data_IF_055999076641
#
_entry.id   IF_055999076641
#
_cell.length_a   1.000
_cell.length_b   1.000
_cell.length_c   1.000
_cell.angle_alpha   90.00
_cell.angle_beta   90.00
_cell.angle_gamma   90.00
#
_symmetry.space_group_name_H-M   'P 1'
#
loop_
_entity.id
_entity.type
_entity.pdbx_description
1 polymer ?
#
# COMPACT_ATOMS: atom_id res chain seq x y z
N UNK A 1 -6.82 -13.38 -63.35
CA UNK A 1 -8.27 -13.89 -62.16
C UNK A 1 -7.26 -13.66 -61.14
N UNK A 2 -7.68 -13.37 -59.65
CA UNK A 2 -7.64 -14.12 -58.46
C UNK A 2 -7.66 -12.76 -57.47
N UNK A 3 -8.43 -11.77 -57.04
CA UNK A 3 -8.91 -11.38 -55.98
C UNK A 3 -9.58 -12.20 -54.78
N UNK A 4 -8.52 -12.51 -53.41
CA UNK A 4 -8.98 -12.75 -52.59
C UNK A 4 -9.99 -11.72 -51.50
N UNK A 5 -10.98 -12.00 -52.14
CA UNK A 5 -12.00 -11.01 -50.56
C UNK A 5 -11.39 -11.26 -49.00
N UNK A 6 -10.79 -9.98 -49.15
CA UNK A 6 -10.82 -9.39 -47.22
C UNK A 6 -12.29 -9.29 -46.75
N UNK A 7 -13.17 -10.13 -46.21
CA UNK A 7 -14.05 -10.54 -45.13
C UNK A 7 -14.00 -9.13 -44.25
N UNK A 8 -14.72 -7.97 -44.89
CA UNK A 8 -15.26 -7.06 -43.71
C UNK A 8 -15.87 -7.35 -42.41
N UNK A 9 -14.87 -7.44 -41.58
CA UNK A 9 -15.77 -8.19 -40.24
C UNK A 9 -16.64 -6.45 -39.53
N UNK A 10 -17.69 -6.32 -40.00
CA UNK A 10 -18.81 -5.77 -39.41
C UNK A 10 -18.79 -5.96 -38.20
N UNK A 11 -17.89 -5.50 -36.96
CA UNK A 11 -18.34 -5.32 -35.60
C UNK A 11 -19.86 -4.72 -35.81
N UNK A 12 -21.10 -5.81 -35.31
CA UNK A 12 -22.79 -4.69 -34.81
C UNK A 12 -21.90 -4.14 -33.66
N UNK A 13 -22.85 -2.68 -33.68
CA UNK A 13 -22.37 -1.96 -32.50
C UNK A 13 -23.12 -2.13 -31.13
N UNK A 14 -24.05 -3.41 -31.38
CA UNK A 14 -24.64 -4.02 -30.02
C UNK A 14 -23.75 -5.53 -29.70
N UNK A 15 -22.66 -5.36 -30.06
CA UNK A 15 -21.67 -6.59 -29.54
C UNK A 15 -20.33 -5.84 -29.06
N UNK A 16 -20.27 -4.26 -29.41
CA UNK A 16 -19.44 -3.73 -28.64
C UNK A 16 -19.77 -2.78 -27.58
N UNK A 17 -21.36 -3.00 -27.83
CA UNK A 17 -21.95 -2.41 -26.51
C UNK A 17 -22.40 -3.47 -25.29
N UNK A 18 -22.02 -4.61 -25.78
CA UNK A 18 -22.34 -5.85 -24.86
C UNK A 18 -20.85 -5.65 -24.19
N UNK A 19 -19.82 -5.68 -24.97
CA UNK A 19 -18.19 -5.57 -24.71
C UNK A 19 -18.09 -4.99 -23.44
N UNK A 20 -19.13 -3.71 -23.91
CA UNK A 20 -18.57 -2.36 -23.29
C UNK A 20 -19.41 -2.78 -21.68
N UNK A 21 -20.50 -3.21 -21.90
CA UNK A 21 -21.30 -2.88 -20.62
C UNK A 21 -21.15 -4.14 -19.85
N UNK A 22 -20.02 -5.10 -20.15
CA UNK A 22 -19.39 -6.66 -19.43
C UNK A 22 -18.39 -6.22 -18.61
N UNK A 23 -17.31 -4.74 -19.58
CA UNK A 23 -16.55 -4.34 -18.84
C UNK A 23 -16.85 -3.31 -17.44
N UNK A 24 -17.81 -2.81 -17.76
CA UNK A 24 -18.90 -1.87 -16.88
C UNK A 24 -19.60 -2.71 -15.31
N UNK A 25 -19.93 -4.40 -15.91
CA UNK A 25 -20.23 -5.16 -15.26
C UNK A 25 -19.07 -5.90 -14.14
N UNK A 26 -18.15 -5.90 -14.32
CA UNK A 26 -16.79 -6.14 -13.65
C UNK A 26 -16.79 -5.01 -12.51
N UNK A 27 -17.51 -4.76 -12.02
CA UNK A 27 -17.59 -3.40 -10.67
C UNK A 27 -16.81 -4.08 -9.86
N UNK A 28 -16.00 -3.41 -10.11
CA UNK A 28 -14.40 -3.98 -8.12
C UNK A 28 -15.49 -3.56 -6.92
N UNK A 29 -15.30 -4.66 -6.34
CA UNK A 29 -16.31 -4.67 -4.91
C UNK A 29 -16.42 -3.23 -4.49
N UNK A 30 -17.93 -2.62 -4.53
CA UNK A 30 -18.43 -1.70 -4.04
C UNK A 30 -17.63 -0.93 -2.48
N UNK A 31 -17.41 0.54 -2.70
CA UNK A 31 -16.42 0.81 -1.05
C UNK A 31 -17.03 0.51 -0.12
N UNK A 32 -18.11 0.39 0.19
CA UNK A 32 -19.16 0.11 1.33
C UNK A 32 -18.61 -1.37 1.65
N UNK A 33 -18.13 -2.34 0.71
CA UNK A 33 -18.09 -3.92 1.17
C UNK A 33 -16.80 -4.30 1.41
N UNK A 34 -15.98 -3.39 1.06
CA UNK A 34 -14.21 -3.03 1.89
C UNK A 34 -14.55 -2.22 3.03
N UNK A 35 -14.98 -1.23 3.32
CA UNK A 35 -15.02 -1.11 4.56
C UNK A 35 -16.07 -1.36 5.97
N UNK A 36 -16.65 -2.00 5.65
CA UNK A 36 -17.27 -2.72 6.72
C UNK A 36 -16.77 -3.70 7.53
N UNK A 37 -15.28 -4.47 7.23
CA UNK A 37 -14.72 -4.93 8.00
C UNK A 37 -13.65 -4.57 8.30
N UNK A 38 -13.13 -3.11 7.57
CA UNK A 38 -12.01 -2.30 8.09
C UNK A 38 -12.65 -1.50 9.31
N UNK A 39 -14.15 -0.88 9.22
CA UNK A 39 -14.41 -0.39 10.05
C UNK A 39 -15.26 -1.15 11.83
N UNK A 40 -15.40 -2.57 11.71
CA UNK A 40 -15.13 -3.27 12.91
C UNK A 40 -13.97 -3.71 13.73
N UNK A 41 -12.74 -3.60 12.88
CA UNK A 41 -11.71 -4.06 13.69
C UNK A 41 -11.30 -2.33 14.16
N UNK A 42 -11.08 -1.25 13.73
CA UNK A 42 -11.17 0.03 13.89
C UNK A 42 -12.11 0.45 15.25
N UNK A 43 -13.03 -0.14 15.24
CA UNK A 43 -13.77 -0.02 16.32
C UNK A 43 -13.20 -0.30 17.77
N UNK A 44 -12.57 -2.00 17.87
CA UNK A 44 -12.04 -2.07 18.34
C UNK A 44 -10.68 -1.77 19.05
N UNK A 45 -10.06 -1.29 18.29
CA UNK A 45 -8.63 -0.41 18.47
C UNK A 45 -9.27 0.82 19.36
N UNK A 46 -10.10 1.89 19.05
CA UNK A 46 -11.07 2.56 19.91
C UNK A 46 -11.15 2.32 21.53
N UNK A 47 -11.56 0.88 21.72
CA UNK A 47 -11.74 0.46 22.83
C UNK A 47 -10.84 0.87 24.09
N UNK A 48 -9.54 1.01 23.82
CA UNK A 48 -8.34 1.48 24.82
C UNK A 48 -9.22 3.06 25.18
N UNK A 49 -8.92 3.28 24.04
CA UNK A 49 -9.05 5.17 24.38
C UNK A 49 -10.64 5.59 25.28
N UNK A 50 -11.30 4.77 24.50
CA UNK A 50 -13.00 4.84 25.38
C UNK A 50 -13.26 4.24 26.60
N UNK A 51 -12.45 3.00 26.71
CA UNK A 51 -12.36 3.00 28.37
C UNK A 51 -11.80 3.62 29.38
N UNK A 52 -10.19 4.50 28.61
CA UNK A 52 -9.67 5.48 29.37
C UNK A 52 -10.57 6.78 29.72
N UNK A 53 -11.15 7.35 28.53
CA UNK A 53 -11.88 8.03 28.99
C UNK A 53 -13.19 8.12 29.49
N UNK A 54 -13.58 6.93 29.87
CA UNK A 54 -15.14 6.79 30.23
C UNK A 54 -14.32 6.56 32.13
N UNK A 55 -13.28 6.05 32.30
CA UNK A 55 -12.65 5.96 33.33
C UNK A 55 -12.70 7.57 34.22
N UNK A 56 -11.72 8.21 33.29
CA UNK A 56 -11.65 9.74 33.85
C UNK A 56 -13.13 10.26 33.91
N UNK A 57 -14.00 10.38 32.85
CA UNK A 57 -15.25 10.40 33.03
C UNK A 57 -15.75 10.53 34.52
N UNK A 58 -15.70 8.90 35.01
CA UNK A 58 -16.17 8.49 36.09
C UNK A 58 -15.46 8.48 37.44
N UNK A 59 -14.50 8.96 37.00
CA UNK A 59 -13.67 9.87 38.08
C UNK A 59 -13.80 11.11 38.78
N UNK A 60 -14.01 11.92 37.51
CA UNK A 60 -14.63 13.25 37.62
C UNK A 60 -16.52 13.37 38.43
N UNK A 61 -17.17 12.60 37.77
CA UNK A 61 -18.33 11.92 38.37
C UNK A 61 -18.35 11.87 39.68
N UNK A 62 -17.27 10.81 40.43
CA UNK A 62 -16.77 10.04 41.89
C UNK A 62 -16.52 11.78 42.64
N UNK A 63 -15.89 11.92 42.09
CA UNK A 63 -15.49 13.23 43.22
C UNK A 63 -16.32 14.66 42.79
N UNK A 64 -17.28 14.80 42.36
CA UNK A 64 -18.39 15.63 42.03
C UNK A 64 -19.54 15.33 42.85
N UNK A 65 -19.86 14.34 42.40
CA UNK A 65 -20.82 13.57 43.50
C UNK A 65 -20.45 13.36 45.10
N UNK A 66 -19.40 12.88 45.42
CA UNK A 66 -19.46 12.09 46.90
C UNK A 66 -18.33 13.08 47.24
N UNK A 67 -17.98 14.42 46.65
CA UNK A 67 -16.95 15.53 47.31
C UNK A 67 -17.81 15.80 48.23
N UNK A 68 -18.68 16.08 48.76
CA UNK A 68 -19.58 16.75 50.70
C UNK A 68 -19.83 15.26 51.24
N UNK A 69 -19.22 14.15 51.12
CA UNK A 69 -19.55 12.94 51.66
C UNK A 69 -18.46 12.20 52.08
N UNK A 70 -16.48 12.28 51.16
CA UNK A 70 -15.59 11.85 51.32
C UNK A 70 -14.74 12.90 51.67
N UNK A 71 -13.82 12.91 52.65
CA UNK A 71 -13.19 14.39 52.65
C UNK A 71 -11.56 13.73 51.64
N UNK A 72 -11.80 12.64 51.19
CA UNK A 72 -10.43 12.58 50.16
C UNK A 72 -10.84 13.70 48.92
N UNK A 73 -12.64 13.58 48.54
CA UNK A 73 -12.57 13.85 47.56
C UNK A 73 -13.07 15.66 47.52
N UNK A 74 -13.42 15.89 48.65
CA UNK A 74 -13.88 17.49 49.32
C UNK A 74 -12.43 17.97 49.13
N UNK A 75 -10.96 17.74 49.78
CA UNK A 75 -10.22 17.82 49.60
C UNK A 75 -9.42 18.16 48.04
N UNK A 76 -9.75 17.11 47.38
CA UNK A 76 -9.62 17.59 45.74
C UNK A 76 -10.29 18.65 45.02
N UNK A 77 -11.83 18.43 45.37
CA UNK A 77 -12.72 19.61 44.64
C UNK A 77 -12.37 21.10 45.11
N UNK A 78 -11.67 21.03 46.23
CA UNK A 78 -11.08 22.51 47.06
C UNK A 78 -10.32 22.59 46.65
N UNK A 79 -8.82 22.01 46.29
CA UNK A 79 -7.99 22.04 45.73
C UNK A 79 -7.45 22.82 44.54
N UNK A 80 -7.22 24.26 45.00
CA UNK A 80 -7.26 25.51 43.72
C UNK A 80 -5.59 25.24 42.91
N UNK A 81 -5.88 24.19 41.98
CA UNK A 81 -5.38 23.67 40.55
C UNK A 81 -4.63 24.90 39.48
N UNK A 82 -3.88 25.37 40.02
CA UNK A 82 -2.84 26.15 38.90
C UNK A 82 -3.61 26.17 37.44
N UNK A 83 -4.71 27.06 36.48
CA UNK A 83 -5.12 26.16 35.27
C UNK A 83 -4.11 26.69 34.35
N UNK A 84 -2.93 28.13 34.42
CA UNK A 84 -2.12 27.84 33.66
C UNK A 84 -1.38 26.73 33.26
N UNK A 85 -0.69 25.87 34.61
CA UNK A 85 -0.03 25.19 34.53
C UNK A 85 -0.54 23.69 34.16
N UNK A 86 -1.64 23.32 34.00
CA UNK A 86 -2.76 22.19 33.64
C UNK A 86 -2.58 22.44 32.09
N UNK A 87 -3.03 23.59 31.76
CA UNK A 87 -2.64 23.97 30.33
C UNK A 87 -1.62 23.71 29.56
N UNK A 88 -0.41 24.38 30.29
CA UNK A 88 0.59 24.40 29.46
C UNK A 88 1.07 22.45 30.00
N UNK A 89 0.85 21.57 30.20
CA UNK A 89 1.03 20.10 30.52
C UNK A 89 0.01 19.80 29.62
N UNK A 90 -1.51 19.98 28.91
CA UNK A 90 -2.22 19.60 28.36
C UNK A 90 -1.44 20.00 26.69
N UNK A 91 -1.08 21.10 26.56
CA UNK A 91 -0.24 21.69 25.40
C UNK A 91 0.63 20.83 25.29
N UNK A 92 1.61 20.59 26.29
CA UNK A 92 2.88 20.02 25.66
C UNK A 92 2.08 18.05 25.09
N UNK A 93 1.11 17.59 26.06
CA UNK A 93 0.56 16.34 25.75
C UNK A 93 -0.14 16.49 24.51
N UNK A 94 -0.74 17.45 23.95
CA UNK A 94 -1.59 17.63 22.95
C UNK A 94 -0.16 17.98 21.55
N UNK A 95 1.19 18.59 21.60
CA UNK A 95 1.53 18.55 21.13
C UNK A 95 2.77 17.25 20.47
N UNK A 96 3.16 16.46 21.85
CA UNK A 96 3.66 15.25 21.66
C UNK A 96 2.80 14.21 20.53
N UNK A 97 1.84 14.65 21.41
CA UNK A 97 0.94 13.58 20.46
C UNK A 97 0.44 13.44 19.13
N UNK A 98 0.31 14.82 18.78
CA UNK A 98 0.02 15.64 17.74
C UNK A 98 1.59 15.29 16.67
N UNK A 99 2.72 15.33 16.89
CA UNK A 99 4.00 14.85 16.40
C UNK A 99 4.35 13.89 16.18
N UNK A 100 3.74 12.72 17.16
CA UNK A 100 3.91 11.55 16.78
C UNK A 100 3.02 11.11 15.48
N UNK A 101 2.08 11.01 15.80
CA UNK A 101 0.74 10.75 15.02
C UNK A 101 1.70 11.12 13.09
N UNK A 102 2.20 12.62 13.43
CA UNK A 102 2.37 13.02 12.17
C UNK A 102 4.03 12.14 11.58
N UNK A 103 4.75 11.75 12.45
CA UNK A 103 5.73 11.03 11.92
C UNK A 103 4.94 9.70 11.88
N UNK A 104 4.13 9.26 12.40
CA UNK A 104 3.34 7.92 11.82
C UNK A 104 2.91 7.94 10.54
N UNK A 105 2.08 8.70 9.89
CA UNK A 105 2.01 9.76 9.47
C UNK A 105 2.58 9.47 8.21
N UNK A 106 3.94 9.80 8.18
CA UNK A 106 4.97 9.94 6.70
C UNK A 106 5.30 8.65 6.57
N UNK A 107 5.42 7.89 7.86
CA UNK A 107 6.05 6.63 7.48
C UNK A 107 4.72 5.73 6.90
N UNK A 108 3.64 5.66 7.02
CA UNK A 108 2.63 4.94 6.25
C UNK A 108 2.60 5.60 4.84
N UNK A 109 2.57 7.16 4.60
CA UNK A 109 2.42 7.49 3.54
C UNK A 109 3.91 7.00 2.35
N UNK A 110 5.28 7.34 3.37
CA UNK A 110 6.47 7.04 2.00
C UNK A 110 6.35 5.38 1.73
N UNK A 111 5.82 4.60 3.11
CA UNK A 111 6.12 3.01 2.55
C UNK A 111 5.05 2.85 1.92
N UNK A 112 3.69 3.55 1.55
CA UNK A 112 2.91 2.46 0.69
C UNK A 112 3.02 3.49 -0.37
N UNK A 113 3.93 4.61 -0.42
CA UNK A 113 4.53 5.28 -1.89
C UNK A 113 5.79 4.18 -2.78
N UNK A 114 6.20 3.46 -1.78
CA UNK A 114 7.51 2.94 -2.46
C UNK A 114 6.98 1.57 -2.80
N UNK A 115 6.40 0.88 -2.55
CA UNK A 115 5.43 -0.24 -2.69
C UNK A 115 4.90 0.01 -4.76
N UNK A 116 4.05 1.40 -4.48
CA UNK A 116 3.76 0.88 -5.98
C UNK A 116 4.19 1.84 -6.70
N UNK A 117 5.63 2.26 -6.49
CA UNK A 117 6.84 2.37 -7.31
C UNK A 117 7.52 1.53 -7.60
N UNK A 118 7.30 0.19 -6.61
CA UNK A 118 8.23 -1.27 -6.82
C UNK A 118 7.31 -1.65 -8.02
N UNK A 119 6.36 -1.71 -8.54
CA UNK A 119 5.13 -2.19 -8.94
C UNK A 119 5.54 -1.61 -10.50
N UNK A 120 5.37 -0.51 -10.51
CA UNK A 120 5.74 0.39 -11.54
C UNK A 120 7.30 0.16 -12.15
N UNK A 121 8.61 -0.22 -11.88
CA UNK A 121 9.20 -0.58 -12.07
C UNK A 121 9.72 -1.86 -12.47
N UNK A 122 8.95 -2.58 -12.25
CA UNK A 122 8.52 -4.46 -12.44
C UNK A 122 7.65 -4.44 -13.84
N UNK A 123 6.39 -3.63 -13.93
CA UNK A 123 6.19 -3.57 -15.16
C UNK A 123 6.53 -2.93 -16.10
N UNK A 124 7.66 -1.64 -16.11
CA UNK A 124 7.90 -0.66 -17.30
C UNK A 124 9.52 -1.64 -17.54
N UNK A 125 10.20 -2.75 -16.65
CA UNK A 125 11.02 -3.31 -16.94
C UNK A 125 10.66 -4.55 -17.71
N UNK A 126 9.49 -4.98 -17.42
CA UNK A 126 8.59 -6.34 -18.16
C UNK A 126 8.54 -5.98 -19.14
N UNK A 127 7.94 -4.73 -19.18
CA UNK A 127 7.01 -4.31 -20.57
C UNK A 127 8.55 -3.60 -21.40
N UNK A 128 9.25 -3.32 -21.40
CA UNK A 128 10.68 -2.74 -22.05
C UNK A 128 10.74 -4.60 -22.74
N UNK A 129 11.65 -5.44 -21.61
CA UNK A 129 12.39 -6.30 -22.49
C UNK A 129 10.97 -7.60 -22.98
N UNK A 130 9.49 -7.36 -23.12
CA UNK A 130 8.87 -7.90 -24.10
C UNK A 130 8.81 -7.02 -25.36
N UNK A 131 8.89 -6.10 -25.40
CA UNK A 131 8.90 -5.46 -26.64
C UNK A 131 10.09 -5.13 -27.31
N UNK A 132 11.32 -5.19 -26.42
CA UNK A 132 12.78 -5.80 -27.19
C UNK A 132 12.67 -7.24 -27.57
N UNK A 133 11.91 -7.98 -27.81
CA UNK A 133 11.79 -9.40 -27.76
C UNK A 133 11.37 -8.92 -29.44
N UNK A 134 10.39 -7.92 -30.06
CA UNK A 134 10.40 -7.53 -31.11
C UNK A 134 11.62 -7.41 -32.28
N UNK A 135 12.65 -6.89 -32.03
CA UNK A 135 13.50 -7.01 -32.58
C UNK A 135 14.57 -8.09 -32.76
N UNK A 136 14.33 -9.00 -32.31
CA UNK A 136 14.78 -10.54 -32.28
C UNK A 136 14.17 -11.35 -33.51
N UNK A 137 15.51 -11.65 -33.86
CA UNK A 137 15.19 -12.47 -35.22
C UNK A 137 15.38 -14.20 -34.71
N UNK A 138 15.50 -14.26 -33.49
CA UNK A 138 15.59 -15.87 -32.91
C UNK A 138 14.10 -16.73 -33.09
N UNK A 139 14.28 -17.97 -32.91
CA UNK A 139 13.38 -18.54 -33.08
C UNK A 139 12.35 -17.99 -32.15
N UNK A 140 10.63 -18.40 -32.52
CA UNK A 140 9.45 -17.75 -31.83
C UNK A 140 9.21 -18.47 -30.81
N UNK A 141 9.76 -19.85 -30.68
CA UNK A 141 9.71 -20.38 -29.37
C UNK A 141 10.21 -20.42 -28.29
N UNK A 142 11.74 -20.02 -28.98
CA UNK A 142 12.69 -19.08 -27.70
C UNK A 142 12.31 -18.05 -26.91
N UNK A 143 11.47 -17.10 -28.01
CA UNK A 143 11.42 -15.70 -27.61
C UNK A 143 9.61 -15.74 -26.61
N UNK A 144 8.95 -16.89 -27.05
CA UNK A 144 7.95 -17.16 -25.99
C UNK A 144 8.22 -17.58 -24.81
N UNK A 145 9.27 -18.39 -24.48
CA UNK A 145 10.01 -19.54 -23.92
C UNK A 145 10.84 -18.00 -22.53
N UNK A 146 11.40 -17.46 -23.06
CA UNK A 146 11.92 -16.00 -22.76
C UNK A 146 10.80 -15.14 -21.79
N UNK A 147 10.09 -14.81 -22.53
CA UNK A 147 8.76 -13.88 -22.21
C UNK A 147 8.18 -15.03 -21.06
N UNK A 148 8.01 -16.02 -21.47
CA UNK A 148 7.17 -16.46 -20.65
C UNK A 148 7.91 -16.94 -18.60
N UNK A 149 9.33 -17.52 -19.15
CA UNK A 149 10.15 -17.26 -17.80
C UNK A 149 10.32 -15.86 -17.06
N UNK A 150 10.75 -14.92 -18.01
CA UNK A 150 10.31 -13.66 -17.04
C UNK A 150 9.41 -13.34 -16.40
N UNK A 151 7.84 -13.28 -16.89
CA UNK A 151 6.78 -12.84 -16.23
C UNK A 151 6.49 -13.64 -15.10
N UNK A 152 6.73 -14.90 -15.15
CA UNK A 152 6.37 -15.79 -13.86
C UNK A 152 8.01 -15.35 -12.68
N UNK A 153 9.02 -15.10 -13.40
CA UNK A 153 10.50 -14.84 -12.60
C UNK A 153 9.61 -12.99 -11.80
N UNK A 154 9.19 -12.08 -11.90
CA UNK A 154 8.93 -11.24 -11.57
C UNK A 154 7.66 -11.18 -10.90
N UNK A 155 7.04 -11.99 -11.05
CA UNK A 155 5.56 -11.81 -10.37
C UNK A 155 6.37 -13.11 -8.76
N UNK A 156 7.15 -13.60 -9.07
CA UNK A 156 7.67 -14.70 -7.81
C UNK A 156 8.84 -13.29 -7.04
N UNK A 157 9.59 -12.29 -8.06
CA UNK A 157 10.15 -11.85 -6.92
C UNK A 157 9.29 -10.50 -6.41
N UNK A 158 8.09 -10.11 -6.67
CA UNK A 158 6.95 -8.89 -5.96
C UNK A 158 6.85 -10.01 -5.35
N UNK A 159 6.31 -11.13 -5.02
CA UNK A 159 5.49 -11.91 -3.97
C UNK A 159 6.66 -11.83 -2.82
N UNK A 160 8.19 -12.51 -3.35
CA UNK A 160 8.84 -12.73 -2.23
C UNK A 160 9.59 -11.11 -1.71
N UNK A 161 9.41 -10.35 -2.14
CA UNK A 161 9.62 -8.76 -1.28
C UNK A 161 8.38 -8.49 -0.38
N UNK A 162 7.17 -8.64 -0.93
CA UNK A 162 5.79 -8.15 -0.37
C UNK A 162 6.07 -9.76 1.16
N UNK A 163 6.50 -10.53 0.83
CA UNK A 163 6.55 -11.51 1.94
C UNK A 163 7.17 -11.20 2.78
N UNK A 164 8.36 -10.79 2.38
CA UNK A 164 9.48 -9.84 3.79
C UNK A 164 9.19 -9.18 4.12
N UNK A 165 8.63 -8.19 3.43
CA UNK A 165 8.09 -6.66 4.25
C UNK A 165 7.16 -6.71 5.18
N UNK A 166 5.71 -7.87 4.93
CA UNK A 166 4.52 -8.12 5.99
C UNK A 166 5.46 -8.94 6.80
N UNK A 167 6.81 -9.23 6.85
CA UNK A 167 7.52 -10.42 8.06
C UNK A 167 6.88 -11.73 7.76
N UNK A 168 6.81 -12.40 7.08
CA UNK A 168 6.66 -13.65 6.89
C UNK A 168 7.68 -15.00 7.24
N UNK A 169 8.11 -14.51 8.63
CA UNK A 169 9.69 -15.82 8.53
C UNK A 169 9.18 -17.30 8.56
N UNK A 170 7.72 -17.43 7.86
CA UNK A 170 7.24 -18.93 7.88
C UNK A 170 7.89 -19.50 6.52
N UNK A 171 8.72 -20.25 6.94
CA UNK A 171 9.05 -21.10 5.52
C UNK A 171 8.34 -22.07 4.77
N UNK A 172 6.57 -22.23 5.19
CA UNK A 172 5.99 -23.00 4.62
C UNK A 172 4.62 -22.29 4.02
N UNK A 173 4.38 -21.28 4.10
CA UNK A 173 3.07 -20.21 3.75
C UNK A 173 3.22 -19.13 2.86
N UNK A 174 4.24 -18.12 2.61
CA UNK A 174 4.37 -17.02 2.55
C UNK A 174 3.98 -17.61 0.67
N UNK A 175 4.65 -18.61 0.14
CA UNK A 175 4.39 -19.15 -1.59
C UNK A 175 2.71 -19.54 -1.81
N UNK A 176 2.09 -19.73 -1.22
CA UNK A 176 0.51 -20.23 -1.62
C UNK A 176 -0.20 -19.02 -0.91
N UNK A 177 0.09 -18.07 -0.02
CA UNK A 177 -0.76 -17.08 0.10
C UNK A 177 -0.91 -16.09 -1.10
N UNK A 178 -0.38 -15.87 -1.54
CA UNK A 178 -0.18 -14.56 -3.04
C UNK A 178 -0.59 -15.29 -4.43
N UNK A 179 -1.87 -14.88 -5.43
CA UNK A 179 -1.60 -15.95 -6.54
C UNK A 179 -0.45 -15.63 -7.30
N UNK A 180 -0.11 -16.49 -7.67
CA UNK A 180 1.31 -16.14 -8.44
C UNK A 180 1.41 -16.83 -9.40
N UNK A 181 1.61 -16.28 -11.15
CA UNK A 181 1.32 -16.50 -12.06
C UNK A 181 2.51 -18.05 -12.50
N UNK A 182 1.76 -18.68 -12.50
CA UNK A 182 2.37 -20.51 -12.66
C UNK A 182 3.41 -21.12 -12.32
N UNK A 183 3.75 -21.17 -11.11
CA UNK A 183 4.68 -21.12 -10.72
C UNK A 183 5.35 -22.62 -10.46
N UNK A 184 4.49 -23.54 -11.24
CA UNK A 184 4.40 -24.63 -11.88
C UNK A 184 5.31 -25.04 -12.58
N UNK A 185 5.30 -24.05 -13.39
CA UNK A 185 6.10 -23.46 -15.03
C UNK A 185 7.52 -23.94 -14.86
N UNK A 186 8.75 -22.99 -13.52
CA UNK A 186 9.15 -23.43 -13.08
C UNK A 186 9.72 -24.03 -12.45
N UNK A 187 11.48 -24.11 -12.04
CA UNK A 187 12.34 -25.62 -11.38
C UNK A 187 11.68 -25.66 -10.08
N UNK A 188 11.05 -27.17 -9.96
CA UNK A 188 10.72 -27.19 -8.41
C UNK A 188 12.11 -27.48 -7.30
N UNK A 189 13.36 -27.56 -8.00
CA UNK A 189 14.44 -28.02 -6.98
C UNK A 189 15.11 -26.56 -6.81
N UNK A 190 15.02 -25.49 -7.96
CA UNK A 190 15.41 -24.29 -7.12
C UNK A 190 14.35 -23.62 -6.27
N UNK A 191 13.11 -23.70 -6.41
CA UNK A 191 11.99 -23.43 -5.60
C UNK A 191 12.17 -23.70 -4.27
N UNK A 192 12.58 -24.94 -4.24
CA UNK A 192 12.83 -25.67 -2.83
C UNK A 192 13.90 -25.25 -1.89
N UNK A 193 14.87 -24.70 -2.41
CA UNK A 193 16.03 -24.14 -2.51
C UNK A 193 15.54 -22.83 -1.92
N UNK A 194 15.04 -21.99 -2.69
CA UNK A 194 14.27 -20.82 -2.52
C UNK A 194 13.94 -21.14 -1.02
N UNK A 195 12.98 -21.42 -0.84
CA UNK A 195 12.17 -21.64 0.11
C UNK A 195 12.85 -22.06 1.20
N UNK A 196 14.29 -22.31 1.82
CA UNK A 196 14.99 -22.39 2.49
C UNK A 196 16.15 -21.32 3.08
N UNK A 197 16.16 -20.18 1.67
CA UNK A 197 17.22 -19.65 1.87
C UNK A 197 16.45 -18.10 2.38
N UNK A 198 17.52 -17.04 2.88
CA UNK A 198 16.75 -15.99 3.81
C UNK A 198 16.30 -14.69 2.96
N UNK A 199 17.41 -15.07 2.07
CA UNK A 199 17.69 -13.26 0.97
C UNK A 199 17.35 -13.91 -0.45
N UNK A 200 15.44 -14.31 -0.21
CA UNK A 200 14.48 -14.90 -1.16
C UNK A 200 14.49 -13.96 -2.46
N UNK A 201 14.26 -12.53 -2.17
CA UNK A 201 14.12 -11.53 -3.08
C UNK A 201 15.10 -11.58 -4.04
N UNK A 202 16.42 -11.77 -3.32
CA UNK A 202 17.48 -11.02 -3.97
C UNK A 202 17.87 -12.69 -5.01
N UNK A 203 17.78 -13.69 -4.73
CA UNK A 203 18.01 -14.53 -5.63
C UNK A 203 17.08 -14.92 -6.74
N UNK A 204 15.46 -14.12 -6.62
CA UNK A 204 15.06 -14.08 -7.67
C UNK A 204 15.11 -13.46 -8.60
N UNK A 205 15.98 -11.97 -8.07
CA UNK A 205 16.26 -10.97 -8.60
C UNK A 205 17.43 -11.50 -9.29
N UNK A 206 18.52 -12.33 -9.14
CA UNK A 206 19.45 -12.78 -9.83
C UNK A 206 19.13 -13.84 -10.88
N UNK A 207 18.18 -14.48 -10.67
CA UNK A 207 17.69 -15.43 -11.70
C UNK A 207 17.03 -14.73 -12.78
N UNK A 208 16.02 -13.21 -12.32
CA UNK A 208 16.17 -12.59 -13.42
C UNK A 208 16.90 -12.02 -14.37
N UNK A 209 18.26 -11.77 -13.21
CA UNK A 209 19.30 -11.03 -14.31
C UNK A 209 19.89 -11.96 -15.30
N UNK A 210 20.12 -13.22 -14.62
CA UNK A 210 20.58 -14.40 -15.28
C UNK A 210 20.20 -14.37 -16.79
N UNK A 211 18.50 -14.70 -16.61
CA UNK A 211 17.71 -14.92 -17.85
C UNK A 211 17.75 -13.77 -18.68
N UNK A 212 17.81 -12.69 -18.26
CA UNK A 212 17.88 -11.69 -19.63
C UNK A 212 19.49 -11.55 -20.20
N UNK A 213 20.37 -11.90 -19.34
CA UNK A 213 21.75 -12.18 -20.16
C UNK A 213 22.00 -13.31 -20.99
N UNK A 214 21.09 -14.75 -20.50
CA UNK A 214 21.43 -15.79 -21.20
C UNK A 214 20.72 -15.82 -22.55
N UNK A 215 19.80 -14.44 -22.64
CA UNK A 215 19.16 -14.36 -23.62
C UNK A 215 19.88 -13.42 -25.28
N UNK A 216 20.40 -12.79 -24.12
CA UNK A 216 21.43 -11.68 -24.70
C UNK A 216 22.20 -13.14 -25.73
N UNK A 217 22.54 -13.89 -25.58
CA UNK A 217 23.32 -15.12 -25.97
C UNK A 217 22.95 -15.56 -27.08
N UNK A 218 21.36 -15.89 -26.74
CA UNK A 218 20.92 -16.76 -27.79
C UNK A 218 20.31 -16.14 -28.84
N UNK A 219 20.45 -14.67 -28.58
CA UNK A 219 19.81 -13.63 -29.48
C UNK A 219 18.52 -13.42 -30.02
N UNK A 220 17.64 -13.96 -28.76
CA UNK A 220 16.60 -13.04 -28.09
C UNK A 220 16.24 -11.91 -28.06
N UNK A 221 17.55 -11.49 -27.40
CA UNK A 221 17.61 -10.07 -26.61
C UNK A 221 18.70 -9.32 -27.55
N UNK A 222 18.57 -9.46 -28.70
CA UNK A 222 19.48 -8.73 -30.03
C UNK A 222 19.58 -7.08 -30.20
N UNK A 223 18.64 -6.23 -29.20
CA UNK A 223 18.23 -4.80 -29.52
C UNK A 223 19.94 -4.49 -28.70
N UNK A 224 20.06 -2.88 -29.06
CA UNK A 224 21.30 -2.49 -29.21
C UNK A 224 21.78 -2.08 -27.82
N UNK A 225 22.69 -2.57 -26.95
CA UNK A 225 23.13 -3.02 -25.36
C UNK A 225 23.18 -1.11 -25.11
N UNK A 226 22.87 -0.40 -25.60
CA UNK A 226 22.10 1.38 -24.40
C UNK A 226 20.83 1.10 -24.66
N UNK A 227 19.69 0.52 -25.21
CA UNK A 227 18.48 0.43 -24.57
C UNK A 227 18.51 -0.54 -23.93
N UNK A 228 19.11 -1.91 -24.08
CA UNK A 228 19.11 -2.94 -22.71
C UNK A 228 19.25 -2.90 -21.52
N UNK A 229 20.34 -1.71 -21.43
CA UNK A 229 21.11 -1.14 -20.52
C UNK A 229 19.62 -0.58 -19.27
N UNK A 230 18.92 0.46 -20.14
CA UNK A 230 17.62 1.03 -19.56
C UNK A 230 16.76 -0.38 -18.72
N UNK A 231 16.50 -2.02 -19.21
CA UNK A 231 16.21 -2.58 -18.26
C UNK A 231 16.39 -2.68 -17.12
N UNK A 232 17.51 -2.92 -17.23
CA UNK A 232 18.74 -3.64 -15.69
C UNK A 232 18.18 -2.50 -14.81
N UNK A 233 18.33 -1.14 -15.52
CA UNK A 233 18.47 0.49 -14.64
C UNK A 233 17.04 0.42 -14.23
N UNK A 234 15.79 -0.23 -14.56
CA UNK A 234 14.52 -0.05 -13.91
C UNK A 234 14.56 -1.25 -12.93
N UNK A 235 15.07 -2.67 -13.18
CA UNK A 235 15.45 -3.55 -11.99
C UNK A 235 16.17 -3.06 -11.55
N UNK A 236 17.27 -2.29 -11.40
CA UNK A 236 18.08 -2.24 -9.93
C UNK A 236 17.08 -0.76 -9.37
N UNK A 237 16.65 0.11 -10.22
CA UNK A 237 15.63 1.18 -9.49
C UNK A 237 14.16 0.31 -8.39
N UNK A 238 13.93 -0.98 -8.84
CA UNK A 238 12.96 -1.51 -7.70
C UNK A 238 13.69 -1.81 -6.59
N UNK A 239 14.79 -3.16 -6.99
CA UNK A 239 15.35 -3.54 -5.63
C UNK A 239 15.95 -2.23 -4.51
N UNK A 240 16.14 -0.99 -5.21
CA UNK A 240 17.04 -0.13 -4.63
C UNK A 240 15.47 0.19 -3.35
N UNK A 241 14.06 0.68 -4.36
CA UNK A 241 12.80 0.84 -3.10
C UNK A 241 12.50 0.08 -2.78
N UNK A 242 12.62 -1.53 -2.98
CA UNK A 242 12.28 -2.65 -1.78
C UNK A 242 13.14 -2.23 -0.99
N UNK A 243 14.81 -2.06 -0.52
CA UNK A 243 15.32 -1.73 0.45
C UNK A 243 15.28 -0.67 0.88
N UNK A 244 14.68 0.36 0.56
CA UNK A 244 14.09 1.32 1.18
C UNK A 244 12.57 1.32 1.77
N UNK A 245 12.04 0.08 1.38
CA UNK A 245 10.58 0.08 2.04
C UNK A 245 10.65 -0.98 3.15
N UNK A 246 11.90 -1.67 3.16
CA UNK A 246 12.31 -2.93 4.05
C UNK A 246 13.01 -2.55 5.42
N UNK A 247 13.35 -0.34 5.36
CA UNK A 247 13.14 -0.06 6.35
C UNK A 247 12.46 0.20 7.42
N UNK A 248 10.96 0.43 6.89
CA UNK A 248 9.86 0.72 7.86
C UNK A 248 9.08 -0.86 8.83
N UNK A 249 9.73 -2.11 7.46
CA UNK A 249 9.25 -2.95 8.16
C UNK A 249 10.01 -3.34 9.46
N UNK A 250 11.48 -3.50 9.36
CA UNK A 250 12.62 -3.79 9.78
C UNK A 250 13.34 -2.69 11.39
N UNK A 251 12.90 -1.38 11.29
CA UNK A 251 13.16 -0.66 12.14
C UNK A 251 12.41 -0.18 12.44
N UNK A 252 11.53 0.47 14.11
CA UNK A 252 10.24 0.36 14.40
C UNK A 252 10.86 1.86 14.72
N UNK A 253 9.43 2.42 15.11
CA UNK A 253 9.71 3.86 15.83
C UNK A 253 10.61 3.53 17.05
N UNK A 254 11.71 4.72 17.32
CA UNK A 254 12.10 4.65 18.63
C UNK A 254 11.39 4.52 19.97
N UNK A 255 11.29 3.27 20.23
CA UNK A 255 10.76 2.65 21.32
C UNK A 255 10.59 3.52 22.30
N UNK A 256 11.91 4.23 23.36
CA UNK A 256 11.97 5.30 24.38
C UNK A 256 11.19 6.51 24.11
N UNK A 257 10.63 7.14 23.04
CA UNK A 257 9.84 8.13 22.86
C UNK A 257 7.99 7.59 22.94
N UNK A 258 8.05 6.15 22.46
CA UNK A 258 6.90 5.54 22.87
C UNK A 258 6.11 5.09 23.97
N UNK A 259 7.31 4.91 25.03
CA UNK A 259 7.17 4.97 26.50
C UNK A 259 6.72 5.76 26.94
N UNK A 260 7.46 7.26 26.80
CA UNK A 260 7.26 8.44 27.39
C UNK A 260 6.20 8.65 27.06
N UNK A 261 5.53 8.61 25.73
CA UNK A 261 4.09 9.20 25.41
C UNK A 261 2.95 8.79 25.96
N UNK A 262 3.33 7.70 26.22
CA UNK A 262 2.12 6.32 27.03
C UNK A 262 2.23 6.64 28.17
N UNK A 263 2.97 6.60 28.92
CA UNK A 263 3.60 7.23 30.32
C UNK A 263 3.12 8.43 30.55
N UNK A 264 3.19 9.87 29.57
CA UNK A 264 2.58 10.71 30.08
C UNK A 264 0.99 11.14 29.59
N UNK A 265 0.52 10.27 28.79
CA UNK A 265 -0.81 9.77 28.47
C UNK A 265 -1.69 9.39 29.46
N UNK A 266 -1.04 8.35 30.39
CA UNK A 266 -1.30 7.70 31.57
C UNK A 266 -1.43 9.16 32.64
N UNK A 267 -0.55 9.95 33.06
CA UNK A 267 -0.18 10.59 34.18
C UNK A 267 -1.81 12.21 33.49
N UNK A 268 -2.08 11.90 32.49
CA UNK A 268 -2.79 12.77 31.53
C UNK A 268 -4.38 12.34 31.90
N UNK A 269 -4.54 11.09 32.09
CA UNK A 269 -5.98 10.60 31.89
C UNK A 269 -6.36 10.89 33.45
N UNK A 270 -5.27 10.92 34.59
CA UNK A 270 -5.23 10.93 35.60
C UNK A 270 -5.23 12.10 36.34
N UNK A 271 -4.51 13.23 35.76
CA UNK A 271 -4.52 14.56 36.30
C UNK A 271 -6.17 15.66 35.64
N UNK A 272 -6.39 15.01 34.33
CA UNK A 272 -7.53 15.65 33.64
C UNK A 272 -8.66 15.51 34.53
N UNK A 273 -9.41 14.26 35.16
CA UNK A 273 -10.53 14.73 35.84
C UNK A 273 -10.36 15.28 36.93
N UNK A 274 -9.05 15.49 37.90
CA UNK A 274 -8.90 15.71 39.05
C UNK A 274 -8.98 17.48 38.42
N UNK A 275 -8.32 17.95 37.85
CA UNK A 275 -8.29 19.96 37.41
C UNK A 275 -9.91 19.92 36.90
N UNK A 276 -10.37 19.11 36.14
CA UNK A 276 -11.71 19.37 35.65
C UNK A 276 -12.84 19.06 37.07
N UNK A 277 -12.56 18.84 38.02
CA UNK A 277 -13.34 18.50 39.33
C UNK A 277 -13.55 19.99 40.09
N UNK A 278 -12.49 20.32 39.85
CA UNK A 278 -12.12 21.57 40.12
C UNK A 278 -12.55 23.21 40.24
N UNK A 279 -13.21 22.99 39.24
CA UNK A 279 -13.85 24.00 38.42
C UNK A 279 -15.57 23.67 37.71
N UNK A 280 -15.89 22.04 37.16
CA UNK A 280 -17.28 22.22 36.80
C UNK A 280 -18.18 22.17 37.93
N UNK A 281 -18.91 22.90 38.08
CA UNK A 281 -20.33 23.35 39.05
C UNK A 281 -20.86 21.90 38.60
N UNK A 282 -21.03 21.33 37.13
CA UNK A 282 -22.48 20.67 36.89
C UNK A 282 -22.00 18.84 36.77
N UNK A 283 -22.42 18.18 37.49
CA UNK A 283 -21.30 16.40 37.20
C UNK A 283 -21.64 16.29 35.46
N UNK A 284 -22.94 16.24 34.86
CA UNK A 284 -22.57 16.27 33.73
C UNK A 284 -21.54 16.75 32.41
N UNK A 285 -21.27 17.76 32.47
CA UNK A 285 -20.46 18.74 31.55
C UNK A 285 -19.08 18.44 32.45
N UNK A 286 -18.51 18.01 33.60
CA UNK A 286 -17.81 17.61 33.57
C UNK A 286 -17.26 16.24 33.50
N UNK A 287 -18.14 15.60 33.42
CA UNK A 287 -17.43 14.03 33.03
C UNK A 287 -17.44 14.30 31.67
N UNK A 288 -18.38 14.55 30.91
CA UNK A 288 -18.42 14.85 29.75
C UNK A 288 -16.66 15.39 29.56
N UNK A 289 -16.54 16.65 29.96
CA UNK A 289 -15.42 17.29 29.34
C UNK A 289 -14.09 16.45 29.35
N UNK A 290 -14.01 15.60 30.84
CA UNK A 290 -13.34 14.69 31.04
C UNK A 290 -13.17 13.17 30.17
N UNK A 291 -14.36 12.92 29.73
CA UNK A 291 -14.29 11.90 28.69
C UNK A 291 -13.39 12.71 27.74
N UNK A 292 -14.15 13.03 27.04
CA UNK A 292 -13.86 13.78 25.26
C UNK A 292 -12.13 14.25 25.70
N UNK A 293 -11.86 14.97 26.81
CA UNK A 293 -10.09 15.18 26.94
C UNK A 293 -8.95 14.29 26.58
N UNK A 294 -9.45 13.76 27.24
CA UNK A 294 -8.45 11.53 28.05
C UNK A 294 -8.87 10.84 26.38
N UNK A 295 -10.34 11.00 26.12
CA UNK A 295 -10.18 10.07 24.48
C UNK A 295 -9.66 10.62 23.55
N UNK A 296 -9.85 12.13 23.43
CA UNK A 296 -9.20 12.39 21.88
C UNK A 296 -7.42 12.31 21.51
N UNK A 297 -6.90 12.27 23.12
CA UNK A 297 -5.10 12.34 23.40
C UNK A 297 -4.99 10.63 23.06
N UNK A 298 -5.62 9.89 23.50
CA UNK A 298 -5.36 8.33 23.69
C UNK A 298 -6.04 7.81 22.27
N UNK A 299 -6.83 8.60 22.13
CA UNK A 299 -7.00 8.38 19.88
C UNK A 299 -6.33 8.17 19.04
N UNK A 300 -5.78 9.47 18.78
CA UNK A 300 -4.28 9.95 18.57
C UNK A 300 -3.60 9.04 18.51
N UNK A 301 -2.87 8.77 20.09
CA UNK A 301 -1.36 7.59 20.04
C UNK A 301 -2.00 6.20 20.04
N UNK A 302 -3.17 5.59 19.82
CA UNK A 302 -3.69 4.05 18.95
C UNK A 302 -3.37 4.54 17.53
N UNK A 303 -4.11 5.57 16.99
CA UNK A 303 -3.97 5.92 15.30
C UNK A 303 -2.51 5.98 15.01
N UNK A 304 -1.51 6.63 15.80
CA UNK A 304 -0.03 6.59 15.29
C UNK A 304 0.65 4.96 15.48
N UNK A 305 -0.03 4.17 16.64
CA UNK A 305 0.57 2.71 16.79
C UNK A 305 -0.11 2.01 15.10
N UNK A 306 -1.44 2.50 14.62
CA UNK A 306 -1.96 1.63 13.54
C UNK A 306 -1.19 2.17 12.25
N UNK A 307 -0.85 3.42 12.11
CA UNK A 307 -0.01 4.04 11.19
C UNK A 307 1.57 3.44 11.32
N UNK A 308 2.33 3.01 12.26
CA UNK A 308 3.87 3.09 12.17
C UNK A 308 4.05 2.02 10.79
N UNK A 309 3.76 0.68 10.63
CA UNK A 309 4.03 0.06 9.93
C UNK A 309 3.01 -0.03 8.74
N UNK A 310 2.82 0.24 7.56
CA UNK A 310 1.80 -0.22 7.03
C UNK A 310 1.75 -1.34 6.12
N UNK A 311 2.88 -2.20 6.21
CA UNK A 311 2.78 -3.52 5.63
C UNK A 311 2.35 -5.01 6.69
N UNK A 312 1.87 -4.50 7.86
CA UNK A 312 1.37 -5.62 8.90
C UNK A 312 0.35 -6.42 8.28
N UNK A 313 -0.48 -6.73 9.30
CA UNK A 313 -2.13 -7.42 9.17
C UNK A 313 -2.74 -6.59 9.71
N UNK A 314 -2.61 -5.24 10.48
CA UNK A 314 -3.60 -4.12 10.71
C UNK A 314 -4.65 -3.70 9.43
N UNK A 315 -5.73 -3.60 9.85
CA UNK A 315 -7.14 -3.29 8.87
C UNK A 315 -6.73 -2.32 8.04
N UNK A 316 -6.03 -1.33 8.54
CA UNK A 316 -5.68 -0.10 8.01
C UNK A 316 -4.50 -0.32 6.90
N UNK A 317 -3.61 -1.32 6.77
CA UNK A 317 -2.48 -1.98 6.65
C UNK A 317 -2.30 -1.47 5.17
N UNK A 318 -1.67 -2.12 4.07
CA UNK A 318 -1.86 -2.49 2.72
C UNK A 318 -2.20 -4.18 2.54
N UNK A 319 -3.11 -3.93 1.70
CA UNK A 319 -3.80 -4.84 0.70
C UNK A 319 -2.54 -5.84 -0.12
N UNK A 320 -1.65 -6.24 0.62
CA UNK A 320 -0.34 -7.01 -0.10
C UNK A 320 -0.85 -7.90 -1.06
N UNK A 321 -2.00 -8.77 -0.66
CA UNK A 321 -2.44 -9.53 -1.73
C UNK A 321 -3.17 -9.18 -2.72
N UNK A 322 -3.80 -8.08 -2.42
CA UNK A 322 -4.35 -7.23 -4.08
C UNK A 322 -3.08 -6.46 -4.80
N UNK A 323 -2.18 -5.76 -4.31
CA UNK A 323 -1.04 -5.59 -4.70
C UNK A 323 -0.41 -6.15 -5.56
N UNK A 324 -0.50 -7.89 -5.07
CA UNK A 324 0.47 -8.60 -6.10
C UNK A 324 -0.51 -8.87 -7.03
N UNK A 325 -2.04 -9.43 -7.14
CA UNK A 325 -2.91 -9.41 -8.08
C UNK A 325 -2.89 -8.44 -9.32
N UNK A 326 -2.74 -6.70 -8.96
CA UNK A 326 -2.40 -5.72 -9.88
C UNK A 326 -1.58 -5.89 -10.28
N UNK A 327 -0.33 -6.46 -10.32
CA UNK A 327 1.27 -6.68 -10.51
C UNK A 327 0.81 -7.45 -11.59
N UNK A 328 0.60 -8.74 -11.01
CA UNK A 328 0.03 -10.09 -12.37
C UNK A 328 -1.07 -9.51 -13.30
N UNK A 329 -1.84 -9.00 -12.86
CA UNK A 329 -2.60 -8.19 -14.28
C UNK A 329 -1.90 -7.68 -15.45
N UNK A 330 -1.10 -6.59 -14.77
CA UNK A 330 -0.24 -5.78 -15.09
C UNK A 330 1.14 -6.89 -16.60
N UNK A 331 1.66 -7.80 -15.79
CA UNK A 331 2.58 -8.51 -16.50
C UNK A 331 1.78 -9.03 -17.37
N UNK A 332 0.61 -9.72 -16.89
CA UNK A 332 -0.37 -10.46 -18.21
C UNK A 332 -0.94 -10.15 -18.92
N UNK A 333 -1.09 -8.38 -18.80
CA UNK A 333 -1.14 -7.35 -20.11
C UNK A 333 -0.01 -7.54 -20.68
N UNK A 334 0.62 -7.19 -20.69
CA UNK A 334 2.44 -6.67 -21.36
C UNK A 334 2.72 -7.88 -21.92
N UNK A 335 2.29 -9.37 -21.85
CA UNK A 335 2.90 -10.53 -22.23
C UNK A 335 1.25 -10.60 -23.38
N UNK A 336 0.21 -10.79 -22.88
CA UNK A 336 -0.58 -10.62 -23.76
C UNK A 336 -1.00 -9.95 -25.45
N UNK A 337 -0.43 -8.71 -25.19
CA UNK A 337 -0.10 -7.72 -26.17
C UNK A 337 0.59 -7.75 -26.43
N UNK A 338 2.24 -8.36 -26.01
CA UNK A 338 3.12 -7.85 -26.45
C UNK A 338 3.96 -7.99 -28.31
N UNK A 339 2.81 -8.72 -28.75
CA UNK A 339 2.86 -8.53 -30.10
C UNK A 339 2.70 -7.48 -31.47
N UNK A 340 1.33 -7.14 -30.82
CA UNK A 340 0.26 -6.06 -31.08
C UNK A 340 0.91 -4.55 -31.11
N UNK A 341 0.59 -3.78 -31.93
CA UNK A 341 0.99 -2.41 -32.45
C UNK A 341 -0.50 -1.75 -32.75
N UNK A 342 -0.45 -0.48 -32.84
CA UNK A 342 -1.72 0.48 -33.15
C UNK A 342 -1.16 0.78 -34.45
N UNK A 343 -2.35 0.45 -35.28
CA UNK A 343 -1.53 0.82 -36.93
C UNK A 343 -3.01 1.73 -37.20
N UNK A 344 -2.44 2.57 -37.76
CA UNK A 344 -3.07 3.70 -38.63
C UNK A 344 -4.49 3.21 -39.70
N UNK A 345 -5.61 3.13 -39.77
CA UNK A 345 -6.71 2.58 -40.24
C UNK A 345 -6.08 3.31 -41.96
N UNK A 346 -5.55 4.68 -41.79
CA UNK A 346 -5.93 5.07 -43.08
C UNK A 346 -4.10 5.58 -43.57
N UNK A 347 -4.38 6.14 -44.40
CA UNK A 347 -2.99 6.08 -45.60
C UNK A 347 -2.35 7.37 -44.47
N UNK A 348 -0.60 7.78 -44.61
CA UNK A 348 -0.28 8.29 -44.00
C UNK A 348 -0.45 10.01 -44.24
N UNK A 349 -0.96 10.05 -45.46
CA UNK A 349 -1.32 11.63 -46.05
C UNK A 349 -2.56 11.98 -45.32
N UNK A 350 -4.03 10.77 -45.66
CA UNK A 350 -4.96 11.10 -44.72
C UNK A 350 -4.86 11.55 -43.82
N UNK A 351 -4.03 10.50 -42.38
CA UNK A 351 -3.58 11.07 -41.26
C UNK A 351 -3.71 12.65 -40.72
N UNK A 352 -2.43 12.82 -41.78
CA UNK A 352 -2.03 14.19 -41.39
C UNK A 352 -3.03 14.80 -41.87
N UNK A 353 -3.72 14.92 -43.05
CA UNK A 353 -4.96 15.56 -43.30
C UNK A 353 -6.27 15.83 -42.10
N UNK A 354 -6.55 14.61 -42.02
CA UNK A 354 -7.45 14.77 -40.87
C UNK A 354 -6.89 15.25 -39.35
N UNK A 355 -5.81 15.27 -38.78
CA UNK A 355 -5.47 15.98 -37.91
C UNK A 355 -5.22 17.31 -37.99
N UNK A 356 -4.65 17.80 -39.09
CA UNK A 356 -4.90 19.15 -39.84
C UNK A 356 -6.50 20.17 -39.90
N UNK A 357 -7.05 19.21 -40.09
CA UNK A 357 -8.65 19.05 -40.09
C UNK A 357 -9.44 19.65 -38.51
N UNK A 358 -9.16 18.35 -37.98
CA UNK A 358 -9.66 18.40 -36.44
C UNK A 358 -8.96 19.87 -35.68
N UNK A 359 -7.88 20.28 -36.13
CA UNK A 359 -7.58 21.25 -35.50
C UNK A 359 -7.65 22.77 -36.20
N UNK A 360 -8.06 22.82 -37.24
CA UNK A 360 -8.85 23.81 -37.55
C UNK A 360 -9.92 24.51 -37.34
N UNK A 361 -10.86 23.17 -36.91
CA UNK A 361 -12.55 23.38 -36.11
C UNK A 361 -12.59 23.45 -34.63
N UNK A 362 -11.39 23.39 -34.25
CA UNK A 362 -11.15 23.71 -32.86
C UNK A 362 -10.43 25.64 -33.01
N UNK A 363 -9.99 25.93 -33.60
CA UNK A 363 -9.77 27.57 -33.92
C UNK A 363 -11.06 28.29 -34.20
N UNK A 364 -11.73 27.54 -35.19
CA UNK A 364 -12.70 28.51 -35.73
C UNK A 364 -14.05 28.16 -34.50
N UNK A 365 -14.17 27.40 -33.28
CA UNK A 365 -15.26 27.38 -32.38
C UNK A 365 -14.24 28.29 -31.34
#
# INVERSE_FOLDING_TARGET
>A
ENRMSVGKIKFSTKESLNYLLRLVKQSAPTSFQIWQPKMMAQLRTLLVPFAAGLLAASLTAAVLLLGDYVAAFAAVKESSFETSAYTSFASLIGFMTVFRTGQAYVRFAEGTMLIHQILGDWHDATSTLVAFCRYSDADRELIVGFQQKLVRLMSLLNAMILGELEGDDSSEMAATRWELIDVSGLDMRLLELLARSKSRPEIVFQWVQNEIVDNVKTGVLSIPPPLLTRAFQELASGMMKYHDAAKFARVPFPLPYTVVVELLLAIYAVVTPIVVSSWAEQVGWGALFSFVLVFVVWSMHVLALELENPYGADANDLDMGEIQCDLNRHLVAALAHGHEKAELVVGADEAVHRVKAQYRRRVSA
#
